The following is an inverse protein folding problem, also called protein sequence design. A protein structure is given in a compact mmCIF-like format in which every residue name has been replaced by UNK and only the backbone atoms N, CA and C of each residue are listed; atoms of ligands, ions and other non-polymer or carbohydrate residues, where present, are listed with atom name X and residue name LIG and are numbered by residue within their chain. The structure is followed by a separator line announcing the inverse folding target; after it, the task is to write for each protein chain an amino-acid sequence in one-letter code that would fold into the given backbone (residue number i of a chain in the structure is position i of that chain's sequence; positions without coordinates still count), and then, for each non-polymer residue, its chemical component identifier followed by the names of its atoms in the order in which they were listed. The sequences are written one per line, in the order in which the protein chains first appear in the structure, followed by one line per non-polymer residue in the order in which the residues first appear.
data_IF_864183475653
#
_entry.id   IF_864183475653
#
_cell.length_a   1.000
_cell.length_b   1.000
_cell.length_c   1.000
_cell.angle_alpha   90.00
_cell.angle_beta   90.00
_cell.angle_gamma   90.00
#
_symmetry.space_group_name_H-M   'P 1'
#
loop_
_entity.id
_entity.type
_entity.pdbx_description
1 polymer ?
#
# COMPACT_ATOMS: atom_id res chain seq x y z
N UNK A 1 14.42 -18.69 16.98
CA UNK A 1 14.88 -18.15 15.22
C UNK A 1 13.99 -17.28 15.09
N UNK A 2 11.99 -17.14 15.66
CA UNK A 2 11.04 -16.14 14.96
C UNK A 2 11.57 -14.62 15.33
N UNK A 3 11.94 -14.76 17.29
CA UNK A 3 12.66 -13.46 17.99
C UNK A 3 13.29 -13.00 17.32
N UNK A 4 14.07 -13.39 17.06
CA UNK A 4 15.44 -13.11 16.30
C UNK A 4 15.14 -12.27 15.16
N UNK A 5 14.61 -13.09 14.09
CA UNK A 5 13.83 -12.34 13.00
C UNK A 5 13.26 -10.94 12.84
N UNK A 6 12.33 -10.87 13.85
CA UNK A 6 11.18 -9.67 14.69
C UNK A 6 12.33 -8.65 14.84
N UNK A 7 13.58 -8.81 15.78
CA UNK A 7 14.34 -7.85 16.02
C UNK A 7 15.07 -7.11 15.01
N UNK A 8 15.34 -8.15 13.90
CA UNK A 8 15.97 -8.09 12.96
C UNK A 8 15.53 -7.08 12.03
N UNK A 9 14.46 -6.30 12.16
CA UNK A 9 13.38 -5.79 11.63
C UNK A 9 14.28 -4.45 11.63
N UNK A 10 14.65 -4.14 13.18
CA UNK A 10 15.06 -2.45 12.86
C UNK A 10 16.77 -2.44 12.12
N UNK A 11 17.59 -3.96 11.46
CA UNK A 11 18.14 -3.46 10.72
C UNK A 11 17.90 -3.59 8.84
N UNK A 12 16.31 -3.62 8.62
CA UNK A 12 15.87 -3.77 7.58
C UNK A 12 15.92 -2.02 6.87
N UNK A 13 16.36 -2.18 5.68
CA UNK A 13 16.24 -0.22 4.76
C UNK A 13 15.25 0.05 5.29
N UNK A 14 15.76 1.54 5.18
CA UNK A 14 14.41 2.76 5.56
C UNK A 14 13.10 2.97 4.77
N UNK A 15 13.13 2.55 3.42
CA UNK A 15 12.16 2.44 2.61
C UNK A 15 11.22 1.15 3.07
N UNK A 16 11.59 -0.28 3.35
CA UNK A 16 11.10 -1.14 4.20
C UNK A 16 10.33 -0.84 5.46
N UNK A 17 10.63 0.43 6.48
CA UNK A 17 9.98 0.67 7.31
C UNK A 17 8.96 1.93 6.81
N UNK A 18 9.30 2.74 6.23
CA UNK A 18 8.36 3.31 5.30
C UNK A 18 6.71 2.64 5.46
N UNK A 19 7.04 1.41 4.31
CA UNK A 19 6.44 0.62 3.60
C UNK A 19 5.24 -0.02 4.81
N UNK A 20 5.77 -0.56 5.88
CA UNK A 20 5.17 -1.04 7.05
C UNK A 20 4.70 0.13 7.83
N UNK A 21 4.90 1.07 8.17
CA UNK A 21 4.22 1.77 9.04
C UNK A 21 3.19 2.67 8.09
N UNK A 22 3.38 2.94 6.72
CA UNK A 22 2.03 3.18 6.43
C UNK A 22 1.25 2.14 6.05
N UNK A 23 1.54 0.36 6.11
CA UNK A 23 0.36 -0.46 6.09
C UNK A 23 -0.08 -0.32 7.03
N UNK A 24 0.31 -0.23 8.45
CA UNK A 24 0.54 0.29 10.39
C UNK A 24 -0.79 1.37 9.80
N UNK A 25 -0.87 1.96 9.42
CA UNK A 25 -1.35 3.56 9.61
C UNK A 25 -2.70 3.24 8.98
N UNK A 26 -2.62 2.64 8.05
CA UNK A 26 -4.05 2.48 6.77
C UNK A 26 -4.76 0.89 7.18
N UNK A 27 -4.34 -0.05 7.84
CA UNK A 27 -4.81 -1.55 8.23
C UNK A 27 -5.52 -0.97 9.25
N UNK A 28 -7.12 -1.82 9.53
CA UNK A 28 -7.89 -1.49 10.86
C UNK A 28 -7.10 -2.70 11.96
N UNK A 29 -6.65 -3.82 11.51
CA UNK A 29 -5.84 -4.12 12.33
C UNK A 29 -4.27 -4.55 12.21
N UNK A 30 -3.59 -4.15 12.72
CA UNK A 30 -1.95 -4.72 12.03
C UNK A 30 -1.05 -4.63 13.63
N UNK A 31 -0.74 -6.05 14.37
CA UNK A 31 0.20 -6.34 15.27
C UNK A 31 1.72 -5.75 14.99
N UNK A 32 2.31 -4.61 15.80
CA UNK A 32 3.37 -3.97 15.43
C UNK A 32 4.72 -5.09 15.48
N UNK A 33 5.91 -4.61 15.33
CA UNK A 33 6.98 -6.31 15.51
C UNK A 33 7.25 -5.94 17.04
N UNK A 34 7.40 -4.59 17.65
CA UNK A 34 7.37 -4.56 19.53
C UNK A 34 6.28 -5.05 20.28
N UNK A 35 5.24 -5.42 20.01
CA UNK A 35 3.82 -5.93 20.41
C UNK A 35 4.25 -7.28 20.30
N UNK A 36 4.18 -8.07 18.84
CA UNK A 36 5.08 -8.82 18.77
C UNK A 36 5.82 -9.76 19.83
N UNK A 37 7.25 -9.01 19.77
CA UNK A 37 8.23 -9.21 20.46
C UNK A 37 8.03 -9.06 22.17
N UNK A 38 6.99 -8.38 22.65
CA UNK A 38 6.51 -8.70 23.83
C UNK A 38 5.90 -9.61 24.25
N UNK A 39 4.85 -10.24 23.51
CA UNK A 39 4.12 -11.10 23.60
C UNK A 39 4.77 -12.78 23.01
N UNK A 40 6.01 -12.67 22.67
CA UNK A 40 6.71 -13.84 22.27
C UNK A 40 7.53 -14.34 24.06
N UNK A 41 7.67 -13.36 24.55
CA UNK A 41 8.28 -13.96 26.55
C UNK A 41 7.08 -14.50 26.98
N UNK A 42 5.72 -14.22 26.48
CA UNK A 42 4.63 -15.21 27.31
C UNK A 42 4.43 -16.50 26.53
N UNK A 43 5.24 -16.71 25.65
CA UNK A 43 4.54 -18.00 24.57
C UNK A 43 5.31 -19.24 24.93
N UNK A 44 4.46 -19.84 25.56
CA UNK A 44 5.36 -21.55 26.16
C UNK A 44 4.61 -22.67 25.73
N UNK A 45 5.31 -24.10 25.99
CA UNK A 45 5.38 -24.94 24.88
C UNK A 45 3.37 -25.44 25.34
N UNK A 46 3.50 -24.97 26.52
CA UNK A 46 1.90 -25.36 27.34
C UNK A 46 0.61 -24.66 26.44
N UNK A 47 1.05 -23.54 26.70
CA UNK A 47 -0.04 -22.53 25.67
C UNK A 47 0.34 -22.55 24.06
N UNK A 48 0.81 -22.93 23.26
CA UNK A 48 1.20 -23.11 21.95
C UNK A 48 0.52 -24.64 21.69
N UNK A 49 0.37 -25.36 22.87
CA UNK A 49 -0.28 -26.64 22.77
C UNK A 49 -1.76 -27.10 22.90
N UNK A 50 -2.01 -25.58 23.68
CA UNK A 50 -3.93 -25.14 23.95
C UNK A 50 -4.42 -24.46 23.33
N UNK A 51 -3.35 -23.93 22.07
CA UNK A 51 -3.73 -23.00 21.43
C UNK A 51 -4.14 -23.63 19.75
N UNK A 52 -3.29 -24.57 19.31
CA UNK A 52 -3.68 -25.82 18.63
C UNK A 52 -4.98 -26.05 18.88
N UNK A 53 -5.22 -27.11 19.68
CA UNK A 53 -6.43 -27.55 20.51
C UNK A 53 -7.63 -26.40 20.37
N UNK A 54 -7.66 -25.17 20.20
CA UNK A 54 -8.33 -24.22 20.12
C UNK A 54 -8.79 -23.58 18.54
N UNK A 55 -7.79 -23.72 17.66
CA UNK A 55 -7.34 -23.11 16.85
C UNK A 55 -8.49 -24.06 15.53
N UNK A 56 -8.23 -25.07 15.52
CA UNK A 56 -8.27 -25.81 14.78
C UNK A 56 -9.95 -26.92 15.05
N UNK A 57 -10.97 -26.75 15.70
CA UNK A 57 -12.12 -27.34 16.15
C UNK A 57 -13.38 -26.31 15.35
N UNK A 58 -12.74 -25.44 15.04
CA UNK A 58 -13.54 -24.06 14.28
C UNK A 58 -12.85 -23.64 12.89
N UNK A 59 -13.52 -24.25 11.78
CA UNK A 59 -12.67 -23.52 10.74
C UNK A 59 -13.20 -22.70 9.00
N UNK A 60 -12.85 -22.34 8.26
CA UNK A 60 -13.32 -21.83 7.34
C UNK A 60 -12.41 -22.27 5.88
N UNK A 61 -12.56 -23.23 5.29
CA UNK A 61 -11.56 -23.57 4.17
C UNK A 61 -11.94 -23.42 2.91
N UNK A 62 -10.80 -22.31 2.43
CA UNK A 62 -10.92 -22.24 1.01
C UNK A 62 -10.09 -22.02 0.17
N UNK A 63 -10.05 -22.94 -0.92
CA UNK A 63 -9.02 -23.71 -1.42
C UNK A 63 -8.87 -23.58 -2.85
N UNK A 64 -7.69 -23.40 -3.52
CA UNK A 64 -7.34 -23.45 -5.33
C UNK A 64 -7.20 -24.89 -5.51
N UNK A 65 -7.99 -25.83 -6.18
CA UNK A 65 -7.09 -26.71 -6.81
C UNK A 65 -6.71 -26.53 -8.57
N UNK A 66 -5.38 -26.14 -8.97
CA UNK A 66 -5.03 -26.02 -10.34
C UNK A 66 -4.05 -26.63 -10.86
N UNK A 67 -4.46 -27.27 -11.73
CA UNK A 67 -3.56 -28.04 -12.77
C UNK A 67 -3.74 -29.33 -13.55
N UNK A 68 -2.79 -30.05 -13.53
CA UNK A 68 -3.04 -31.54 -14.08
C UNK A 68 -3.75 -32.70 -12.89
N UNK A 69 -5.31 -31.91 -12.73
CA UNK A 69 -5.87 -33.11 -11.65
C UNK A 69 -7.31 -33.05 -12.49
N UNK A 70 -8.01 -33.69 -11.98
CA UNK A 70 -9.53 -33.94 -12.53
C UNK A 70 -10.08 -33.26 -11.58
N UNK A 71 -12.07 -33.20 -11.69
CA UNK A 71 -12.57 -32.67 -11.23
C UNK A 71 -12.76 -33.69 -9.31
N UNK A 72 -12.70 -34.76 -9.66
CA UNK A 72 -12.82 -35.88 -9.26
C UNK A 72 -11.81 -36.25 -7.93
N UNK A 73 -10.65 -36.07 -8.23
CA UNK A 73 -9.54 -35.99 -7.56
C UNK A 73 -9.66 -34.30 -6.83
N UNK A 74 -10.15 -33.41 -7.86
CA UNK A 74 -9.86 -32.47 -6.34
C UNK A 74 -10.82 -32.23 -5.51
N UNK A 75 -12.13 -32.98 -5.51
CA UNK A 75 -13.13 -33.28 -4.70
C UNK A 75 -12.31 -34.20 -3.39
N UNK A 76 -11.66 -35.34 -3.90
CA UNK A 76 -10.89 -36.22 -3.35
C UNK A 76 -10.34 -35.60 -1.97
N UNK A 77 -9.39 -34.78 -2.72
CA UNK A 77 -8.21 -34.09 -2.00
C UNK A 77 -8.83 -32.80 -0.76
N UNK A 78 -10.09 -32.46 -1.51
CA UNK A 78 -10.49 -31.86 -0.56
C UNK A 78 -11.39 -32.32 1.00
N UNK A 79 -11.97 -33.13 0.72
CA UNK A 79 -12.81 -34.58 1.26
C UNK A 79 -11.44 -35.17 2.10
N UNK A 80 -10.67 -36.02 1.81
CA UNK A 80 -9.30 -35.69 2.66
C UNK A 80 -8.79 -35.09 3.79
N UNK A 81 -8.56 -33.67 3.79
CA UNK A 81 -8.10 -32.20 4.74
C UNK A 81 -9.21 -32.28 5.26
N UNK A 82 -10.44 -31.94 4.60
CA UNK A 82 -12.03 -32.20 5.72
C UNK A 82 -12.13 -33.14 6.56
N UNK A 83 -11.86 -34.36 6.58
CA UNK A 83 -11.71 -35.55 6.75
C UNK A 83 -11.06 -36.30 7.92
N UNK A 84 -9.39 -35.53 7.79
CA UNK A 84 -8.82 -35.48 8.67
C UNK A 84 -8.56 -34.67 9.88
N UNK A 85 -9.49 -33.12 9.23
CA UNK A 85 -9.52 -32.44 10.49
C UNK A 85 -10.67 -32.73 11.54
N UNK A 86 -11.60 -33.19 10.45
CA UNK A 86 -12.75 -33.36 11.97
C UNK A 86 -12.58 -35.24 12.67
N UNK A 87 -11.20 -35.78 11.84
CA UNK A 87 -11.09 -36.57 12.40
C UNK A 87 -10.29 -36.43 13.70
N UNK A 88 -9.39 -35.81 13.74
CA UNK A 88 -8.08 -35.87 14.65
C UNK A 88 -8.34 -34.06 15.71
N UNK A 89 -9.36 -33.25 15.09
CA UNK A 89 -9.99 -32.06 15.83
C UNK A 89 -11.37 -31.58 15.65
N UNK A 90 -11.81 -32.53 15.38
CA UNK A 90 -13.42 -32.44 15.56
C UNK A 90 -13.57 -31.03 14.79
N UNK A 91 -13.20 -30.38 13.88
CA UNK A 91 -13.50 -29.05 13.26
C UNK A 91 -15.05 -29.23 12.80
N UNK A 92 -15.20 -28.16 12.85
CA UNK A 92 -16.49 -27.49 12.53
C UNK A 92 -16.60 -26.78 11.65
N UNK A 93 -17.79 -26.48 10.74
CA UNK A 93 -17.86 -24.67 10.08
C UNK A 93 -17.97 -23.46 10.99
N UNK A 94 -17.01 -22.80 10.46
CA UNK A 94 -17.19 -21.34 11.13
C UNK A 94 -17.69 -20.53 10.36
N UNK A 95 -19.09 -19.77 11.33
CA UNK A 95 -20.16 -19.31 11.02
C UNK A 95 -19.73 -17.94 9.63
N UNK A 96 -20.80 -18.20 8.77
CA UNK A 96 -20.83 -16.89 8.19
C UNK A 96 -20.62 -15.64 8.28
N UNK A 97 -20.98 -14.69 9.37
CA UNK A 97 -20.70 -13.68 10.05
C UNK A 97 -19.03 -13.70 10.90
N UNK A 98 -18.80 -14.73 11.21
CA UNK A 98 -17.66 -14.97 11.39
C UNK A 98 -16.21 -14.71 10.55
N UNK A 99 -16.46 -14.93 9.63
CA UNK A 99 -15.67 -14.63 8.53
C UNK A 99 -14.95 -13.13 8.03
N UNK A 100 -15.25 -12.49 9.12
CA UNK A 100 -14.88 -11.35 9.13
C UNK A 100 -13.25 -11.08 8.36
N UNK A 101 -13.31 -9.94 7.19
CA UNK A 101 -12.63 -9.70 6.79
C UNK A 101 -11.60 -8.09 7.40
N UNK A 102 -10.84 -7.75 7.60
CA UNK A 102 -10.45 -6.59 7.73
C UNK A 102 -10.38 -5.51 6.86
N UNK A 103 -10.58 -4.02 7.24
CA UNK A 103 -10.51 -3.00 6.34
C UNK A 103 -9.59 -1.99 6.46
N UNK A 104 -8.98 -1.19 5.24
CA UNK A 104 -8.33 -0.26 5.19
C UNK A 104 -9.11 1.16 5.44
N UNK A 105 -8.04 1.98 6.22
CA UNK A 105 -8.74 3.27 7.27
C UNK A 105 -8.86 4.50 5.97
N UNK A 106 -10.16 5.28 5.86
CA UNK A 106 -10.99 5.70 5.07
C UNK A 106 -10.03 7.52 5.21
N UNK A 107 -9.06 7.33 4.83
CA UNK A 107 -8.87 9.16 4.83
C UNK A 107 -9.53 10.35 4.32
N UNK A 108 -9.59 11.32 4.97
CA UNK A 108 -11.21 12.52 5.14
C UNK A 108 -10.36 13.50 3.40
N UNK A 109 -11.11 13.97 3.08
CA UNK A 109 -10.98 14.95 2.15
C UNK A 109 -10.55 15.98 2.41
N UNK A 110 -9.02 16.18 1.28
CA UNK A 110 -8.25 17.53 1.81
C UNK A 110 -7.38 16.85 2.99
N UNK A 111 -7.41 15.91 3.59
CA UNK A 111 -6.20 15.47 4.74
C UNK A 111 -4.80 15.33 4.07
N UNK A 112 -3.83 15.85 5.56
CA UNK A 112 -2.63 15.75 5.10
C UNK A 112 -1.98 14.88 6.20
N UNK A 113 -1.38 13.91 6.41
CA UNK A 113 -1.31 13.43 7.95
C UNK A 113 0.02 13.29 7.77
N UNK A 114 1.19 12.57 8.52
CA UNK A 114 2.57 12.99 8.60
C UNK A 114 2.82 12.00 9.91
N UNK A 115 3.21 10.73 9.75
CA UNK A 115 4.08 9.92 10.02
C UNK A 115 5.67 9.68 10.33
N UNK A 116 5.74 9.88 11.38
CA UNK A 116 7.71 10.29 12.01
C UNK A 116 8.05 8.72 12.33
N UNK A 117 8.91 8.43 12.14
CA UNK A 117 9.86 7.19 12.32
C UNK A 117 11.57 6.98 12.51
N UNK A 118 12.14 6.88 13.51
CA UNK A 118 13.76 6.76 13.28
C UNK A 118 13.92 5.75 12.64
N UNK A 119 15.28 5.09 11.90
CA UNK A 119 16.03 4.10 11.62
C UNK A 119 17.22 4.46 12.57
N UNK A 120 17.93 3.65 13.32
CA UNK A 120 19.40 3.98 13.93
C UNK A 120 20.32 2.81 13.21
N UNK A 121 20.03 2.20 11.72
CA UNK A 121 21.02 1.51 11.25
C UNK A 121 21.37 2.24 10.06
N UNK A 122 20.77 2.74 9.25
CA UNK A 122 21.21 3.30 7.54
C UNK A 122 21.48 4.56 8.41
N UNK A 123 22.49 4.86 7.31
CA UNK A 123 22.18 6.28 7.26
C UNK A 123 21.75 7.28 6.60
N UNK A 124 20.73 6.67 5.55
CA UNK A 124 20.00 7.43 4.63
C UNK A 124 18.47 7.28 5.06
N UNK A 125 18.19 8.48 5.26
CA UNK A 125 16.41 8.37 5.47
C UNK A 125 15.53 7.55 4.15
N UNK A 126 14.43 7.89 4.28
CA UNK A 126 13.15 7.52 3.16
C UNK A 126 11.92 8.24 3.86
N UNK A 127 10.88 8.50 2.73
CA UNK A 127 9.77 8.61 2.52
C UNK A 127 8.81 7.79 2.17
N UNK A 128 7.28 7.55 2.51
CA UNK A 128 6.93 6.86 1.18
C UNK A 128 5.37 8.08 1.48
N UNK A 129 4.74 8.51 0.17
CA UNK A 129 3.96 9.28 0.14
C UNK A 129 2.95 8.58 -0.54
N UNK A 130 1.63 8.42 0.17
CA UNK A 130 0.53 7.79 -0.26
C UNK A 130 -1.02 8.72 -0.64
N UNK A 131 -1.20 8.36 -1.56
CA UNK A 131 -2.41 9.31 -2.43
C UNK A 131 -4.19 8.20 -2.19
N UNK A 132 -4.48 8.24 -1.59
CA UNK A 132 -5.70 7.39 -1.10
C UNK A 132 -6.09 7.45 -2.15
N UNK A 133 -6.62 6.99 -3.52
CA UNK A 133 -8.07 6.70 -4.43
C UNK A 133 -9.20 5.96 -4.61
N UNK A 134 -9.26 5.78 -3.21
CA UNK A 134 -10.58 5.04 -2.50
C UNK A 134 -10.85 3.74 -3.56
N UNK A 135 -11.92 3.11 -3.72
CA UNK A 135 -12.48 1.78 -3.38
C UNK A 135 -11.63 1.00 -5.09
N UNK A 136 -11.31 -0.17 -4.64
CA UNK A 136 -11.42 -0.70 -6.28
C UNK A 136 -12.62 -1.03 -7.67
N UNK A 137 -12.43 -0.52 -8.70
CA UNK A 137 -13.65 -1.25 -8.94
C UNK A 137 -12.98 -0.76 -10.74
N UNK A 138 -13.77 -1.03 -11.93
CA UNK A 138 -13.09 -1.44 -13.39
C UNK A 138 -12.80 -0.12 -13.88
N UNK A 139 -13.44 1.21 -13.29
CA UNK A 139 -13.20 2.39 -13.77
C UNK A 139 -11.98 2.71 -12.72
N UNK A 140 -12.03 2.77 -11.36
CA UNK A 140 -11.21 3.71 -10.77
C UNK A 140 -9.95 2.98 -10.83
N UNK A 141 -9.50 1.36 -11.11
CA UNK A 141 -8.32 0.88 -11.20
C UNK A 141 -7.70 0.98 -12.48
N UNK A 142 -8.58 1.41 -13.78
CA UNK A 142 -7.96 1.67 -14.89
C UNK A 142 -7.32 3.42 -14.96
N UNK A 143 -7.91 4.23 -14.55
CA UNK A 143 -7.55 5.39 -14.36
C UNK A 143 -6.37 5.45 -13.34
N UNK A 144 -6.29 4.73 -12.45
CA UNK A 144 -5.35 4.69 -11.09
C UNK A 144 -3.71 4.01 -12.04
N UNK A 145 -4.08 2.82 -12.82
CA UNK A 145 -2.87 2.22 -13.63
C UNK A 145 -2.70 2.81 -14.77
N UNK A 146 -3.59 3.58 -15.16
CA UNK A 146 -2.83 4.38 -16.77
C UNK A 146 -2.38 5.44 -16.32
N UNK A 147 -2.62 6.34 -14.70
CA UNK A 147 -1.96 7.38 -14.49
C UNK A 147 -0.40 6.83 -14.01
N UNK A 148 -0.56 6.13 -13.28
CA UNK A 148 0.84 5.47 -12.75
C UNK A 148 1.65 5.01 -14.28
N UNK A 149 1.13 4.25 -15.27
CA UNK A 149 1.83 4.33 -16.55
C UNK A 149 2.29 5.13 -17.07
N UNK A 150 1.60 7.01 -17.35
CA UNK A 150 2.19 7.96 -17.65
C UNK A 150 3.20 8.88 -16.53
N UNK A 151 3.09 8.13 -15.74
CA UNK A 151 3.75 9.14 -14.69
C UNK A 151 5.22 8.84 -14.04
N UNK A 152 4.75 7.12 -14.23
CA UNK A 152 6.13 5.84 -14.31
C UNK A 152 7.66 6.39 -14.69
N UNK A 153 7.99 6.17 -15.97
CA UNK A 153 9.64 7.18 -16.52
C UNK A 153 9.15 8.69 -15.63
N UNK A 154 8.14 9.60 -15.60
CA UNK A 154 8.99 11.11 -15.58
C UNK A 154 9.25 10.81 -14.06
N UNK A 155 7.89 10.25 -12.95
CA UNK A 155 9.14 10.45 -12.01
C UNK A 155 10.13 9.60 -11.43
N UNK A 156 10.84 8.64 -12.52
CA UNK A 156 11.63 8.41 -12.19
C UNK A 156 12.96 9.11 -12.76
N UNK A 157 12.72 9.98 -13.65
CA UNK A 157 13.61 10.65 -14.43
C UNK A 157 14.08 11.58 -13.44
N UNK A 158 12.74 12.33 -13.24
CA UNK A 158 13.16 13.98 -12.55
C UNK A 158 13.85 13.16 -11.31
N UNK A 159 12.90 12.23 -10.52
CA UNK A 159 13.30 12.46 -8.73
C UNK A 159 15.20 11.51 -8.95
N UNK A 160 14.95 10.27 -9.74
CA UNK A 160 15.86 9.62 -9.49
C UNK A 160 17.62 10.01 -10.30
N UNK A 161 17.16 10.53 -11.83
CA UNK A 161 17.97 10.77 -12.63
C UNK A 161 18.75 12.49 -12.61
N UNK A 162 17.56 13.10 -12.79
CA UNK A 162 17.88 14.80 -12.72
C UNK A 162 18.52 15.34 -11.46
N UNK A 163 17.25 14.69 -10.69
CA UNK A 163 17.42 15.75 -9.08
C UNK A 163 18.67 15.10 -8.21
N UNK A 164 18.44 13.29 -8.55
CA UNK A 164 19.84 12.86 -7.80
C UNK A 164 19.25 12.13 -6.49
N UNK A 165 18.22 12.05 -5.85
CA UNK A 165 17.50 12.82 -4.72
C UNK A 165 17.95 10.67 -3.90
N UNK A 166 17.91 9.69 -4.79
CA UNK A 166 18.55 8.43 -4.07
C UNK A 166 18.69 7.58 -5.22
N UNK A 167 19.41 5.74 -4.67
CA UNK A 167 19.09 4.80 -5.48
C UNK A 167 18.26 4.41 -5.62
N UNK A 168 16.59 4.26 -4.87
CA UNK A 168 15.50 3.87 -4.48
C UNK A 168 14.81 5.02 -4.96
N UNK A 169 13.81 5.15 -6.41
CA UNK A 169 13.26 5.89 -6.38
C UNK A 169 12.04 5.10 -7.24
N UNK A 170 11.02 4.67 -6.44
CA UNK A 170 9.94 4.16 -7.29
C UNK A 170 8.48 4.64 -7.12
N UNK A 171 7.77 4.46 -7.87
CA UNK A 171 5.76 5.34 -7.88
C UNK A 171 5.16 3.98 -8.90
N UNK A 172 4.25 3.98 -8.00
CA UNK A 172 3.29 3.03 -8.50
C UNK A 172 1.65 2.75 -7.79
N UNK A 173 1.18 1.78 -7.83
CA UNK A 173 -0.23 1.51 -7.57
C UNK A 173 0.24 0.80 -6.10
N UNK A 174 -0.68 1.18 -5.38
CA UNK A 174 -0.52 0.57 -3.85
C UNK A 174 -2.23 -0.32 -4.01
N UNK A 175 -2.05 -1.36 -3.48
CA UNK A 175 -3.68 -1.94 -3.21
C UNK A 175 -3.63 -2.50 -2.09
N UNK A 176 -4.70 -2.40 -1.32
CA UNK A 176 -5.05 -3.10 0.19
C UNK A 176 -6.25 -3.13 0.78
N UNK A 177 -6.66 -4.26 1.25
CA UNK A 177 -7.67 -4.43 1.29
C UNK A 177 -9.45 -3.66 0.65
N UNK A 178 -9.19 -3.84 -0.98
CA UNK A 178 -9.96 -3.41 -1.46
C UNK A 178 -10.03 -2.04 -2.29
N UNK A 179 -8.89 -0.96 -1.24
CA UNK A 179 -9.01 0.24 -1.40
C UNK A 179 -7.27 0.52 -2.10
N UNK A 180 -7.29 1.38 -2.88
CA UNK A 180 -6.15 1.62 -3.74
C UNK A 180 -5.47 3.39 -3.23
N UNK A 181 -4.48 3.03 -4.06
CA UNK A 181 -3.89 5.00 -4.17
C UNK A 181 -2.46 4.94 -4.98
N UNK A 182 -1.67 6.08 -5.73
CA UNK A 182 -0.44 6.39 -5.74
C UNK A 182 -0.01 6.09 -4.49
N UNK A 183 1.14 5.32 -4.80
CA UNK A 183 2.64 5.94 -3.85
C UNK A 183 3.77 6.31 -4.05
N UNK A 184 4.52 6.75 -3.61
CA UNK A 184 6.00 7.51 -4.33
C UNK A 184 6.79 7.04 -2.66
N UNK A 185 7.88 6.57 -3.55
CA UNK A 185 8.55 6.29 -2.36
C UNK A 185 10.16 6.12 -2.55
N UNK A 186 11.22 6.76 -1.84
CA UNK A 186 12.09 7.20 -2.32
C UNK A 186 13.32 7.13 -0.87
N UNK A 187 14.08 6.71 -1.04
CA UNK A 187 15.16 6.46 -0.17
C UNK A 187 16.42 7.68 -0.41
N UNK A 188 16.90 8.06 0.52
CA UNK A 188 17.75 9.49 0.10
C UNK A 188 18.52 10.20 1.24
N UNK A 189 19.94 10.67 1.34
CA UNK A 189 20.55 10.87 2.56
C UNK A 189 19.89 12.27 2.53
N UNK A 190 18.97 13.24 1.94
CA UNK A 190 18.48 14.10 1.96
C UNK A 190 17.21 14.10 2.98
N UNK A 191 17.07 15.59 3.86
CA UNK A 191 16.06 14.99 5.03
C UNK A 191 14.61 14.61 4.42
N UNK A 192 13.38 13.58 4.81
CA UNK A 192 12.38 13.52 4.25
C UNK A 192 11.47 14.76 3.67
N UNK A 193 11.69 15.87 4.44
CA UNK A 193 10.64 17.07 4.46
C UNK A 193 11.47 17.55 3.18
N UNK A 194 12.52 17.81 2.84
CA UNK A 194 13.24 18.39 1.64
C UNK A 194 12.82 16.89 0.38
N UNK A 195 12.72 15.91 0.13
CA UNK A 195 12.10 15.15 -1.02
C UNK A 195 10.89 15.02 -0.14
N UNK A 196 9.86 15.16 0.28
CA UNK A 196 8.62 15.42 0.02
C UNK A 196 7.88 16.99 -0.92
N UNK A 197 9.15 17.73 -0.18
CA UNK A 197 8.58 19.23 -1.42
C UNK A 197 8.97 18.81 -2.57
N UNK A 198 10.30 18.22 -2.99
CA UNK A 198 10.62 17.71 -4.43
C UNK A 198 9.59 16.75 -5.52
N UNK A 199 9.03 15.71 -4.31
CA UNK A 199 7.78 15.28 -4.94
C UNK A 199 6.70 15.71 -5.42
N UNK A 200 6.42 16.66 -4.45
CA UNK A 200 5.25 17.39 -4.86
C UNK A 200 5.35 18.12 -5.54
N UNK A 201 6.85 18.70 -5.84
CA UNK A 201 6.97 20.31 -7.17
C UNK A 201 6.66 18.85 -8.40
N UNK A 202 7.34 17.41 -8.32
CA UNK A 202 6.81 16.64 -9.33
C UNK A 202 5.28 16.56 -9.76
N UNK A 203 4.49 16.37 -8.22
CA UNK A 203 3.16 15.94 -8.69
C UNK A 203 2.41 17.01 -9.13
N UNK A 204 3.09 18.78 -8.55
CA UNK A 204 2.73 19.48 -9.35
C UNK A 204 2.52 19.43 -11.04
N UNK A 205 3.94 19.20 -11.37
CA UNK A 205 4.45 18.95 -12.98
C UNK A 205 3.72 18.11 -13.45
N UNK A 206 2.96 16.90 -13.19
CA UNK A 206 1.74 16.16 -13.79
C UNK A 206 0.82 16.69 -14.46
N UNK A 207 0.97 18.26 -14.22
CA UNK A 207 -0.27 18.53 -15.21
C UNK A 207 0.37 18.85 -16.09
N UNK A 208 1.45 19.52 -16.92
CA UNK A 208 2.36 19.84 -17.86
C UNK A 208 2.74 18.38 -18.54
N UNK A 209 3.00 17.26 -17.95
CA UNK A 209 2.98 16.00 -18.37
C UNK A 209 1.89 15.47 -19.03
N UNK A 210 0.25 15.84 -18.45
CA UNK A 210 -0.53 15.17 -19.25
C UNK A 210 -1.07 15.90 -20.08
N UNK A 211 -1.30 17.36 -20.02
CA UNK A 211 -1.45 18.52 -20.81
C UNK A 211 -0.94 18.11 -21.99
N UNK A 212 0.19 18.69 -22.26
CA UNK A 212 1.36 18.47 -22.96
C UNK A 212 1.59 17.59 -23.88
N UNK A 213 1.15 16.01 -23.47
CA UNK A 213 1.37 14.69 -24.02
C UNK A 213 0.63 14.60 -25.21
N UNK A 214 1.24 14.38 -26.74
CA UNK A 214 0.76 14.50 -27.77
C UNK A 214 -0.23 13.41 -27.44
N UNK A 215 -1.42 12.78 -28.03
CA UNK A 215 -2.25 12.14 -28.13
C UNK A 215 -1.78 10.56 -28.81
N UNK A 216 -1.20 10.98 -29.95
CA UNK A 216 -0.43 9.54 -29.99
C UNK A 216 0.64 9.01 -29.06
N UNK A 217 1.31 9.44 -28.45
CA UNK A 217 1.79 9.39 -26.73
C UNK A 217 0.74 8.80 -26.02
N UNK A 218 -0.57 9.20 -25.81
CA UNK A 218 -1.30 8.98 -24.70
C UNK A 218 -1.74 7.23 -25.59
N UNK A 219 -1.97 6.85 -26.45
CA UNK A 219 -2.39 5.86 -27.38
C UNK A 219 -1.16 5.01 -26.83
N UNK A 220 0.39 5.29 -27.07
CA UNK A 220 1.24 4.66 -26.53
C UNK A 220 1.16 3.93 -25.65
N UNK A 221 0.48 4.53 -24.60
CA UNK A 221 0.31 4.34 -22.66
C UNK A 221 -0.62 3.39 -22.60
N UNK A 222 -1.72 3.91 -23.46
CA UNK A 222 -2.55 2.29 -23.10
C UNK A 222 -2.45 1.45 -24.14
N UNK A 223 -1.73 1.12 -25.17
CA UNK A 223 -1.79 0.52 -25.39
C UNK A 223 -0.73 -0.81 -24.82
N UNK A 224 0.68 -0.17 -24.05
CA UNK A 224 1.53 -0.40 -23.20
C UNK A 224 0.98 -1.02 -22.31
N UNK A 225 0.24 -0.44 -21.45
CA UNK A 225 -0.97 -1.11 -20.10
C UNK A 225 -1.74 -1.83 -20.87
N UNK A 226 -2.05 -2.24 -21.68
CA UNK A 226 -3.27 -3.25 -21.94
C UNK A 226 -2.79 -4.04 -22.73
N UNK A 227 -1.09 -4.36 -23.00
CA UNK A 227 -0.33 -5.63 -23.96
C UNK A 227 0.37 -5.88 -22.40
N UNK A 228 0.79 -5.28 -21.22
CA UNK A 228 1.15 -6.20 -20.31
C UNK A 228 0.04 -6.62 -19.65
N UNK A 229 -0.94 -6.24 -19.37
CA UNK A 229 -2.50 -6.83 -18.98
C UNK A 229 -2.71 -7.84 -18.93
N UNK A 230 -2.82 -8.06 -20.76
CA UNK A 230 -3.19 -9.27 -21.28
C UNK A 230 -2.07 -10.47 -21.55
N UNK A 231 -0.50 -10.14 -21.16
CA UNK A 231 0.23 -11.35 -21.30
C UNK A 231 0.05 -12.24 -20.45
N UNK A 232 -0.37 -13.56 -21.54
CA UNK A 232 -0.77 -14.81 -20.93
C UNK A 232 0.57 -15.49 -20.23
N UNK A 233 0.12 -15.90 -18.78
CA UNK A 233 1.20 -16.65 -17.65
C UNK A 233 2.09 -17.52 -18.60
N UNK A 234 2.78 -17.76 -18.52
CA UNK A 234 4.23 -18.77 -18.90
C UNK A 234 3.85 -20.13 -18.22
N UNK A 235 3.48 -19.74 -16.76
CA UNK A 235 4.15 -20.98 -15.83
C UNK A 235 2.62 -20.93 -15.45
N UNK A 236 2.68 -22.23 -15.34
CA UNK A 236 1.33 -23.01 -14.20
C UNK A 236 0.99 -22.22 -13.03
N UNK A 237 2.25 -21.70 -12.21
CA UNK A 237 2.09 -21.48 -10.83
C UNK A 237 1.91 -19.48 -11.38
N UNK A 238 2.22 -19.10 -12.09
CA UNK A 238 1.96 -17.81 -12.64
C UNK A 238 0.20 -17.34 -12.87
N UNK A 239 -0.46 -18.40 -13.27
CA UNK A 239 -1.64 -18.30 -14.14
C UNK A 239 -2.71 -18.88 -12.55
N UNK A 240 -1.93 -20.37 -11.28
CA UNK A 240 -2.53 -20.44 -10.21
C UNK A 240 -2.53 -19.06 -9.09
N UNK A 241 -1.48 -18.06 -9.41
CA UNK A 241 -1.37 -16.64 -8.83
C UNK A 241 -2.03 -16.00 -9.04
N UNK A 242 -2.46 -15.78 -10.25
CA UNK A 242 -3.99 -14.99 -10.80
C UNK A 242 -5.46 -15.16 -10.00
N UNK A 243 -5.70 -16.40 -10.49
CA UNK A 243 -6.84 -17.02 -9.81
C UNK A 243 -6.82 -16.79 -8.51
N UNK A 244 -5.83 -17.13 -7.39
CA UNK A 244 -5.55 -16.90 -6.51
C UNK A 244 -5.51 -15.11 -5.66
N UNK A 245 -5.26 -15.06 -6.04
CA UNK A 245 -5.18 -13.30 -6.47
C UNK A 245 -6.83 -12.92 -5.65
N UNK A 246 -7.58 -12.96 -6.69
CA UNK A 246 -8.67 -13.16 -6.96
C UNK A 246 -10.15 -13.59 -5.75
N UNK A 247 -9.19 -14.58 -5.59
CA UNK A 247 -10.27 -15.57 -3.96
C UNK A 247 -9.72 -14.84 -3.06
N UNK A 248 -8.71 -14.41 -2.78
CA UNK A 248 -8.35 -14.22 -0.93
C UNK A 248 -7.76 -12.61 -1.39
N UNK A 249 -8.75 -11.50 -2.34
CA UNK A 249 -9.02 -10.20 -2.18
C UNK A 249 -10.75 -10.14 -1.94
N UNK A 250 -11.48 -11.24 -2.30
CA UNK A 250 -12.55 -11.65 -2.62
C UNK A 250 -13.53 -10.58 -3.72
N UNK A 251 -12.58 -10.46 -4.78
CA UNK A 251 -13.65 -9.72 -6.07
C UNK A 251 -13.87 -11.24 -6.72
N UNK A 252 -13.35 -12.17 -7.21
CA UNK A 252 -13.72 -13.16 -7.80
C UNK A 252 -13.89 -12.97 -9.82
N UNK A 253 -13.46 -11.77 -9.59
CA UNK A 253 -13.01 -11.62 -10.91
C UNK A 253 -11.94 -12.26 -11.90
N UNK A 254 -12.40 -13.58 -12.27
CA UNK A 254 -11.42 -14.29 -13.05
C UNK A 254 -11.40 -13.78 -14.44
N UNK A 255 -12.13 -13.25 -15.22
CA UNK A 255 -11.83 -12.27 -16.41
C UNK A 255 -11.29 -11.11 -16.34
N UNK A 256 -11.19 -10.53 -15.19
CA UNK A 256 -10.26 -9.21 -14.77
C UNK A 256 -9.79 -8.29 -15.92
N UNK A 257 -8.85 -9.38 -16.28
CA UNK A 257 -8.17 -8.41 -17.55
C UNK A 257 -8.53 -8.29 -19.24
N UNK A 258 -9.73 -9.04 -19.33
CA UNK A 258 -10.43 -8.99 -20.57
C UNK A 258 -11.14 -7.53 -20.40
N UNK A 259 -11.98 -7.34 -19.23
CA UNK A 259 -13.19 -6.55 -18.21
C UNK A 259 -12.26 -5.32 -18.22
N UNK A 260 -11.22 -5.27 -17.98
CA UNK A 260 -10.58 -3.87 -17.32
C UNK A 260 -9.93 -3.28 -18.50
N UNK A 261 -9.21 -4.49 -19.63
CA UNK A 261 -8.43 -3.66 -20.79
C UNK A 261 -9.64 -3.16 -21.59
N UNK A 262 -10.91 -3.80 -21.53
CA UNK A 262 -11.94 -3.34 -22.65
C UNK A 262 -12.18 -2.16 -21.96
N UNK A 263 -12.16 -2.06 -21.34
CA UNK A 263 -12.30 -0.14 -20.17
C UNK A 263 -11.52 0.66 -20.68
N UNK A 264 -10.21 0.21 -20.44
CA UNK A 264 -9.28 1.04 -20.39
C UNK A 264 -8.97 1.90 -21.83
N UNK A 265 -9.51 0.88 -23.28
CA UNK A 265 -9.14 1.14 -24.19
C UNK A 265 -10.11 2.71 -24.72
N UNK A 266 -10.86 2.51 -23.56
CA UNK A 266 -12.33 4.13 -23.87
C UNK A 266 -11.79 5.37 -23.20
N UNK A 267 -10.81 5.19 -22.13
CA UNK A 267 -10.43 5.93 -21.41
C UNK A 267 -9.97 7.54 -22.74
N UNK A 268 -9.94 8.38 -22.68
CA UNK A 268 -9.65 9.82 -22.76
C UNK A 268 -8.30 10.46 -21.98
N UNK A 269 -7.26 11.35 -22.38
CA UNK A 269 -6.65 11.98 -21.85
C UNK A 269 -7.11 12.98 -20.97
N UNK A 270 -8.62 13.51 -21.10
CA UNK A 270 -9.30 14.03 -20.11
C UNK A 270 -9.66 13.62 -19.28
N UNK A 271 -9.83 12.07 -19.35
CA UNK A 271 -10.23 11.22 -17.89
C UNK A 271 -9.32 11.40 -17.41
N UNK A 272 -7.91 11.37 -17.51
CA UNK A 272 -6.88 11.15 -16.37
C UNK A 272 -6.48 12.56 -16.38
N UNK A 273 -6.66 13.65 -16.58
CA UNK A 273 -6.23 14.47 -16.38
C UNK A 273 -7.64 15.16 -15.28
N UNK A 274 -8.64 14.48 -15.12
CA UNK A 274 -10.00 15.28 -14.57
C UNK A 274 -9.44 14.11 -13.25
N UNK A 275 -9.47 13.23 -13.40
CA UNK A 275 -8.42 11.60 -11.94
C UNK A 275 -7.45 12.51 -11.17
N UNK A 276 -6.34 13.47 -12.13
CA UNK A 276 -5.64 13.80 -11.59
C UNK A 276 -6.00 15.47 -10.66
N UNK A 277 -6.80 15.77 -10.85
CA UNK A 277 -7.22 16.96 -10.45
C UNK A 277 -8.39 16.99 -9.49
N UNK A 278 -8.55 15.99 -9.40
CA UNK A 278 -10.03 15.56 -8.17
C UNK A 278 -9.37 14.19 -7.18
N UNK A 279 -8.12 14.01 -7.07
CA UNK A 279 -7.46 13.02 -6.16
C UNK A 279 -6.22 13.39 -6.07
N UNK A 280 -5.22 13.86 -7.11
CA UNK A 280 -4.01 13.57 -6.70
C UNK A 280 -2.99 15.21 -6.91
N UNK A 281 -4.06 16.15 -7.43
CA UNK A 281 -3.22 17.48 -7.46
C UNK A 281 -3.46 18.47 -6.04
N UNK A 282 -2.48 19.26 -6.05
CA UNK A 282 -2.24 19.96 -4.77
C UNK A 282 -3.74 20.41 -4.34
N UNK A 283 -4.32 21.14 -4.91
CA UNK A 283 -5.84 21.80 -4.62
C UNK A 283 -7.02 20.58 -4.90
N UNK A 284 -6.52 19.52 -5.24
CA UNK A 284 -7.50 18.37 -5.34
C UNK A 284 -8.61 18.25 -4.04
N UNK A 285 -10.26 18.53 -4.65
CA UNK A 285 -11.10 18.51 -3.43
C UNK A 285 -11.33 17.04 -2.72
N UNK A 286 -11.05 15.91 -3.39
CA UNK A 286 -10.80 14.31 -2.98
C UNK A 286 -9.34 13.86 -2.50
N UNK A 287 -8.35 15.16 -2.19
CA UNK A 287 -6.66 14.64 -2.19
C UNK A 287 -6.64 14.29 -0.62
N UNK A 288 -6.26 12.76 -0.49
CA UNK A 288 -5.74 12.07 0.44
C UNK A 288 -4.66 11.87 0.60
N UNK A 289 -3.90 12.49 1.65
CA UNK A 289 -2.38 12.46 1.73
C UNK A 289 -1.96 11.76 3.02
N UNK A 290 -1.40 10.97 3.11
CA UNK A 290 -0.60 10.10 4.01
C UNK A 290 0.94 10.02 3.69
N UNK A 291 1.82 10.80 4.62
CA UNK A 291 2.95 10.89 4.07
C UNK A 291 3.99 10.34 5.44
N UNK A 292 4.90 8.84 5.18
CA UNK A 292 5.66 8.13 6.39
C UNK A 292 7.07 8.70 5.98
N UNK A 293 7.91 9.34 7.09
CA UNK A 293 9.22 9.57 6.94
C UNK A 293 9.95 8.78 8.24
N UNK A 294 10.94 7.95 7.32
CA UNK A 294 11.75 7.60 8.71
C UNK A 294 13.44 8.23 8.33
N UNK A 295 13.51 9.00 9.50
CA UNK A 295 14.48 9.39 9.56
C UNK A 295 15.58 8.74 10.04
N UNK A 296 17.37 8.57 9.33
CA UNK A 296 18.27 8.30 10.14
C UNK A 296 18.86 9.39 10.93
N UNK A 297 18.91 8.10 12.06
CA UNK A 297 20.05 8.58 13.18
C UNK A 297 21.40 8.73 13.13
N UNK A 298 21.87 7.79 12.24
CA UNK A 298 22.91 7.68 12.38
C UNK A 298 24.30 8.97 11.45
N UNK A 299 23.54 9.80 11.22
CA UNK A 299 24.52 11.47 10.83
C UNK A 299 24.51 12.11 11.99
N UNK A 300 25.74 12.37 12.76
CA UNK A 300 25.67 13.28 13.65
C UNK A 300 26.12 14.92 12.33
N UNK A 301 25.47 15.83 13.04
CA UNK A 301 25.27 17.05 11.38
C UNK A 301 24.36 17.49 11.63
N UNK A 302 23.44 18.07 13.06
CA UNK A 302 22.74 19.46 13.54
C UNK A 302 22.49 19.16 14.88
N UNK A 303 23.98 19.86 14.67
CA UNK A 303 23.74 20.78 16.67
C UNK A 303 23.64 20.21 17.61
N UNK A 304 25.01 19.64 18.28
CA UNK A 304 25.14 19.35 19.82
C UNK A 304 24.94 20.77 20.50
N UNK A 305 23.99 21.18 20.75
CA UNK A 305 23.81 21.74 22.13
C UNK A 305 23.21 21.24 23.40
N UNK A 306 23.95 21.24 24.28
CA UNK A 306 23.55 20.10 25.38
C UNK A 306 22.73 20.78 25.89
N UNK A 307 21.99 19.66 26.83
CA UNK A 307 21.15 20.04 27.78
C UNK A 307 19.93 20.89 28.30
N UNK A 308 18.96 21.03 28.19
CA UNK A 308 17.70 21.31 29.14
C UNK A 308 16.62 20.33 28.60
N UNK A 309 15.50 19.94 30.08
CA UNK A 309 14.16 18.99 29.50
C UNK A 309 13.12 20.18 29.56
N UNK A 310 12.17 19.68 29.08
CA UNK A 310 11.00 19.90 29.35
C UNK A 310 10.77 21.22 28.67
N UNK A 311 9.87 21.79 27.35
CA UNK A 311 8.99 22.49 27.11
C UNK A 311 8.60 22.81 25.51
N UNK A 312 7.21 22.82 25.62
CA UNK A 312 6.56 23.17 24.62
C UNK A 312 7.33 23.99 23.47
N UNK A 313 8.04 22.88 22.20
CA UNK A 313 8.84 23.73 20.83
C UNK A 313 7.56 24.20 20.14
N UNK A 314 6.87 25.04 19.95
CA UNK A 314 6.45 25.89 18.81
C UNK A 314 7.08 25.69 17.55
N UNK A 315 5.90 25.40 17.04
CA UNK A 315 5.90 25.56 14.99
C UNK A 315 7.19 26.57 14.57
N UNK A 316 8.16 26.34 14.88
CA UNK A 316 8.75 27.86 13.62
C UNK A 316 8.38 26.91 12.49
N UNK A 317 7.53 27.94 11.77
CA UNK A 317 7.20 28.23 10.66
C UNK A 317 8.54 28.76 10.42
N UNK A 318 10.02 28.04 9.33
CA UNK A 318 10.49 28.94 8.30
C UNK A 318 9.28 29.49 7.30
N UNK A 319 9.46 31.28 7.58
CA UNK A 319 9.11 31.88 7.15
C UNK A 319 10.39 31.69 5.90
N UNK A 320 10.65 30.51 4.81
CA UNK A 320 11.45 30.81 3.55
C UNK A 320 10.64 31.10 2.62
N UNK A 321 10.44 32.65 2.87
CA UNK A 321 9.73 33.66 2.29
C UNK A 321 11.35 34.27 1.49
N UNK A 322 12.24 33.31 1.08
CA UNK A 322 13.57 34.02 0.31
C UNK A 322 14.10 32.79 -0.65
N UNK A 323 14.30 31.53 -0.31
CA UNK A 323 15.10 30.70 -0.74
C UNK A 323 14.48 30.30 -2.73
N UNK A 324 14.16 31.28 -2.87
CA UNK A 324 14.51 31.40 -4.97
C UNK A 324 15.76 30.70 -5.41
N UNK A 325 15.91 29.40 -5.30
CA UNK A 325 16.59 28.64 -6.59
C UNK A 325 18.23 28.63 -6.08
N UNK A 326 18.85 27.19 -5.74
CA UNK A 326 19.76 27.08 -5.62
C UNK A 326 19.96 26.01 -6.14
N UNK A 327 19.50 25.17 -6.72
CA UNK A 327 19.88 23.84 -7.62
C UNK A 327 19.07 24.03 -8.72
N UNK A 328 18.24 24.88 -9.32
CA UNK A 328 17.85 25.05 -10.35
C UNK A 328 16.70 23.85 -11.03
N UNK A 329 16.22 23.31 -10.36
CA UNK A 329 14.87 22.56 -9.91
C UNK A 329 13.84 23.43 -10.11
N UNK A 330 12.25 23.39 -10.35
CA UNK A 330 11.06 23.31 -10.50
C UNK A 330 10.83 23.67 -9.01
N UNK A 331 10.44 24.91 -8.73
CA UNK A 331 9.88 25.15 -7.42
C UNK A 331 8.77 24.29 -6.56
N UNK A 332 9.42 23.85 -5.47
CA UNK A 332 8.65 23.12 -4.84
C UNK A 332 7.02 23.86 -3.78
N UNK A 333 5.76 23.40 -4.14
CA UNK A 333 4.88 24.36 -3.57
C UNK A 333 4.85 24.80 -2.35
N UNK A 334 3.93 25.28 -1.66
CA UNK A 334 4.09 25.24 -0.27
C UNK A 334 2.97 24.66 0.16
N UNK A 335 3.23 23.42 1.07
CA UNK A 335 2.20 22.49 1.48
C UNK A 335 1.58 22.94 3.05
N UNK A 336 0.96 22.54 2.90
CA UNK A 336 -0.20 23.13 4.08
C UNK A 336 0.81 21.84 5.30
N UNK A 337 0.04 22.81 6.52
CA UNK A 337 0.77 21.94 7.80
C UNK A 337 -0.08 20.49 7.82
N UNK A 338 1.11 19.75 7.97
CA UNK A 338 0.13 18.60 8.37
C UNK A 338 -0.42 18.11 9.51
N UNK A 339 -0.79 17.11 9.92
CA UNK A 339 -1.04 16.24 11.32
C UNK A 339 -0.87 15.33 11.36
N UNK A 340 0.35 15.34 12.63
CA UNK A 340 1.54 14.67 12.70
C UNK A 340 0.28 13.78 13.58
N UNK A 341 0.45 12.14 13.46
CA UNK A 341 0.59 11.42 14.04
C UNK A 341 1.78 10.45 14.79
N UNK A 342 1.31 10.86 15.79
CA UNK A 342 2.10 9.97 17.10
C UNK A 342 1.70 9.14 17.63
N UNK A 343 0.38 9.06 18.03
CA UNK A 343 -0.33 7.80 18.50
C UNK A 343 -1.23 7.01 16.92
N UNK A 344 -0.86 5.87 16.76
CA UNK A 344 -1.94 5.09 15.97
C UNK A 344 -3.20 4.38 15.77
N UNK A 345 -3.38 3.98 17.35
CA UNK A 345 -4.67 3.65 17.75
C UNK A 345 -5.21 5.09 17.74
N UNK A 346 -4.85 6.34 18.66
CA UNK A 346 -6.30 7.54 18.35
C UNK A 346 -6.90 7.66 17.05
N UNK A 347 -5.19 7.57 16.23
CA UNK A 347 -5.33 8.37 14.77
C UNK A 347 -6.64 7.49 13.80
N UNK A 348 -6.33 6.01 14.00
CA UNK A 348 -7.41 5.22 13.75
C UNK A 348 -9.01 4.98 14.45
N UNK A 349 -8.94 5.58 15.54
CA UNK A 349 -10.45 5.33 16.11
C UNK A 349 -11.28 6.59 15.84
N UNK A 350 -10.63 7.76 14.84
CA UNK A 350 -10.81 8.70 14.85
C UNK A 350 -11.51 9.01 13.58
N UNK A 351 -11.14 7.96 12.41
CA UNK A 351 -11.36 7.49 11.25
C UNK A 351 -11.97 6.31 10.80
N UNK A 352 -13.03 6.55 9.73
CA UNK A 352 -13.86 5.68 9.21
C UNK A 352 -13.24 4.69 8.09
N UNK A 353 -13.86 3.88 8.16
CA UNK A 353 -13.11 2.20 7.95
C UNK A 353 -14.20 2.34 6.25
N UNK A 354 -13.28 1.87 5.39
CA UNK A 354 -14.00 1.32 3.81
C UNK A 354 -14.80 0.20 4.17
N UNK A 355 -16.20 -0.06 3.12
CA UNK A 355 -16.46 -1.06 2.99
C UNK A 355 -15.12 -2.10 2.48
N UNK A 356 -15.95 -2.96 2.76
CA UNK A 356 -15.21 -4.39 1.78
C UNK A 356 -15.69 -4.41 0.08
N UNK A 357 -14.60 -5.27 -0.41
CA UNK A 357 -14.98 -5.04 -1.82
C UNK A 357 -16.81 -6.24 -1.68
N UNK A 358 -17.22 -5.90 -3.30
CA UNK A 358 -18.50 -6.62 -3.86
C UNK A 358 -18.09 -8.11 -4.31
N UNK A 359 -18.07 -8.94 -3.94
CA UNK A 359 -17.73 -10.24 -5.54
C UNK A 359 -18.39 -10.21 -7.03
N UNK A 360 -17.93 -10.14 -7.34
CA UNK A 360 -18.05 -10.09 -8.47
C UNK A 360 -18.71 -10.94 -9.40
N UNK A 361 -18.89 -12.55 -8.68
CA UNK A 361 -20.01 -13.50 -8.48
C UNK A 361 -20.72 -13.91 -7.80
N UNK A 362 -21.95 -14.47 -7.84
CA UNK A 362 -22.92 -14.49 -6.89
C UNK A 362 -21.77 -15.86 -5.78
N UNK A 363 -21.31 -15.70 -4.54
CA UNK A 363 -20.96 -17.04 -3.79
C UNK A 363 -22.35 -17.26 -3.05
N UNK A 364 -23.58 -17.05 -2.86
CA UNK A 364 -24.42 -17.22 -2.11
C UNK A 364 -25.33 -18.55 -2.50
N UNK A 365 -25.34 -18.93 -3.67
CA UNK A 365 -25.10 -20.46 -4.18
C UNK A 365 -24.01 -21.45 -4.16
N UNK A 366 -22.76 -21.11 -3.35
CA UNK A 366 -21.73 -22.38 -3.20
C UNK A 366 -22.64 -22.71 -1.74
N UNK A 367 -22.12 -24.34 -1.74
CA UNK A 367 -22.78 -24.87 -0.60
C UNK A 367 -21.62 -24.74 0.36
N UNK A 368 -21.67 -24.53 1.59
CA UNK A 368 -20.88 -24.86 2.56
C UNK A 368 -20.42 -26.72 3.40
N UNK A 369 -19.47 -27.15 2.29
CA UNK A 369 -18.81 -28.30 2.95
C UNK A 369 -17.53 -27.66 3.97
N UNK A 370 -17.08 -28.75 4.95
CA UNK A 370 -16.68 -28.75 5.64
C UNK A 370 -15.75 -29.99 6.54
#
# INVERSE_FOLDING_TARGET
MHGRNLKNFQAEQPHQHAIFYTNMLTSEVLWTKDELLLALEEVTVEKLQAFISDLLPKMYIEGLIYGNVTKSQSLEMLSQVEDMLCANSQTRPLLPSQHRKFREVQLPDGCYFLHKQKNHVHESSSIEVYYQCGLQNTENNMLLELFCQVIGEPCFNILRTQEQLGYIVFSGVRRSKGVQGLRVIVQSSRPPQYVEGRIEAFIQNVHDVIRDMPEEEFGKHVSALATKRLEKPKKLVQQNNKYWTEIISSFYNFDRDIVEVAFLRTLKKDDLYRFYKEKIALDAPNRHKLSVHVVSDTSGGATSNGGREAGEQQFDVAQDGDNKEKDGFLPAPVLPLPTVVTDVMEFKRDLCLYPLPKPFIDLTKAKAKL
#
